data_IF_650791277014
#
_entry.id   IF_650791277014
#
_cell.length_a   1.000
_cell.length_b   1.000
_cell.length_c   1.000
_cell.angle_alpha   90.00
_cell.angle_beta   90.00
_cell.angle_gamma   90.00
#
_symmetry.space_group_name_H-M   'P 1'
#
loop_
_entity.id
_entity.type
_entity.pdbx_description
1 polymer ?
#
# COMPACT_ATOMS: atom_id res chain seq x y z
N UNK A 1 6.50 -16.41 -12.59
CA UNK A 1 5.17 -16.38 -11.87
C UNK A 1 4.23 -17.89 -12.09
N UNK A 2 4.21 -18.70 -10.81
CA UNK A 2 3.62 -20.20 -11.05
C UNK A 2 2.36 -20.58 -11.36
N UNK A 3 2.26 -21.34 -12.40
CA UNK A 3 1.17 -21.44 -13.63
C UNK A 3 -0.31 -21.74 -12.66
N UNK A 4 -0.42 -21.75 -11.66
CA UNK A 4 -1.88 -22.09 -11.05
C UNK A 4 -2.21 -20.13 -10.68
N UNK A 5 -1.12 -19.75 -9.98
CA UNK A 5 -1.53 -18.24 -9.78
C UNK A 5 -1.66 -17.40 -10.98
N UNK A 6 -0.74 -17.96 -12.58
CA UNK A 6 -0.77 -17.28 -13.87
C UNK A 6 -2.84 -17.03 -13.94
N UNK A 7 -3.08 -18.51 -13.96
CA UNK A 7 -4.15 -18.77 -14.80
C UNK A 7 -5.43 -17.85 -13.83
N UNK A 8 -5.05 -17.40 -12.35
CA UNK A 8 -6.27 -16.84 -11.30
C UNK A 8 -5.96 -15.34 -11.72
N UNK A 9 -4.76 -15.13 -11.73
CA UNK A 9 -4.70 -13.58 -12.53
C UNK A 9 -5.09 -13.20 -13.32
N UNK A 10 -5.02 -14.41 -14.76
CA UNK A 10 -5.64 -14.25 -16.18
C UNK A 10 -7.38 -14.55 -16.35
N UNK A 11 -8.04 -14.67 -15.53
CA UNK A 11 -9.03 -15.09 -15.10
C UNK A 11 -9.89 -13.55 -14.48
N UNK A 12 -9.13 -13.38 -13.52
CA UNK A 12 -9.72 -12.07 -12.53
C UNK A 12 -9.71 -10.70 -13.77
N UNK A 13 -8.47 -10.78 -14.63
CA UNK A 13 -8.20 -9.34 -15.31
C UNK A 13 -9.62 -9.73 -16.62
N UNK A 14 -9.78 -10.97 -16.94
CA UNK A 14 -11.11 -11.17 -17.96
C UNK A 14 -12.07 -10.73 -17.49
N UNK A 15 -12.40 -11.26 -16.16
CA UNK A 15 -13.97 -10.82 -15.48
C UNK A 15 -14.01 -9.33 -14.67
N UNK A 16 -13.04 -8.38 -14.67
CA UNK A 16 -13.03 -7.44 -14.45
C UNK A 16 -12.62 -6.77 -15.93
N UNK A 17 -12.15 -7.28 -16.46
CA UNK A 17 -12.09 -5.83 -18.15
C UNK A 17 -10.85 -5.73 -17.93
N UNK A 18 -9.67 -5.94 -17.05
CA UNK A 18 -8.29 -5.17 -17.09
C UNK A 18 -7.41 -5.70 -18.33
N UNK A 19 -7.25 -4.72 -19.60
CA UNK A 19 -6.36 -5.19 -20.56
C UNK A 19 -5.11 -4.48 -20.38
N UNK A 20 -4.40 -4.57 -19.11
CA UNK A 20 -2.69 -4.34 -19.06
C UNK A 20 -1.73 -5.50 -18.93
N UNK A 21 -0.84 -4.93 -19.29
CA UNK A 21 0.81 -6.12 -19.10
C UNK A 21 0.39 -7.15 -17.28
N UNK A 22 0.69 -8.19 -17.44
CA UNK A 22 0.86 -9.57 -17.04
C UNK A 22 1.11 -8.84 -15.55
N UNK A 23 2.50 -8.03 -15.19
CA UNK A 23 3.14 -7.28 -14.02
C UNK A 23 1.92 -6.64 -13.38
N UNK A 24 1.06 -5.96 -14.42
CA UNK A 24 0.37 -4.67 -13.46
C UNK A 24 -0.87 -5.44 -13.54
N UNK A 25 -1.66 -6.52 -14.49
CA UNK A 25 -2.51 -7.79 -13.90
C UNK A 25 -2.25 -8.32 -12.63
N UNK A 26 -1.01 -8.71 -11.81
CA UNK A 26 -0.91 -9.06 -10.82
C UNK A 26 -0.82 -8.06 -9.40
N UNK A 27 -0.44 -6.80 -9.93
CA UNK A 27 -0.63 -5.60 -8.85
C UNK A 27 -2.28 -5.28 -8.80
N UNK A 28 -3.02 -5.45 -9.89
CA UNK A 28 -4.48 -5.60 -9.38
C UNK A 28 -5.15 -6.42 -8.78
N UNK A 29 -4.99 -8.15 -8.98
CA UNK A 29 -5.11 -9.42 -8.50
C UNK A 29 -5.09 -8.94 -7.05
N UNK A 30 -3.41 -8.56 -6.26
CA UNK A 30 -3.57 -8.66 -4.88
C UNK A 30 -3.93 -7.40 -4.70
N UNK A 31 -4.26 -6.44 -5.10
CA UNK A 31 -5.03 -4.96 -4.46
C UNK A 31 -6.79 -5.48 -4.30
N UNK A 32 -7.48 -6.10 -4.98
CA UNK A 32 -8.22 -6.80 -4.91
C UNK A 32 -8.45 -7.93 -3.98
N UNK A 33 -7.45 -9.20 -3.86
CA UNK A 33 -7.61 -9.92 -2.93
C UNK A 33 -7.23 -9.44 -1.27
N UNK A 34 -6.62 -8.39 -1.14
CA UNK A 34 -5.64 -7.69 -0.03
C UNK A 34 -6.49 -6.52 0.32
N UNK A 35 -7.16 -6.06 -0.11
CA UNK A 35 -8.18 -4.80 0.25
C UNK A 35 -9.75 -5.01 0.01
N UNK A 36 -10.18 -6.27 -0.10
CA UNK A 36 -11.35 -7.11 -0.69
C UNK A 36 -12.26 -6.44 0.28
N UNK A 37 -12.11 -6.18 1.91
CA UNK A 37 -12.90 -6.14 2.53
C UNK A 37 -13.24 -4.58 2.34
N UNK A 38 -12.71 -3.37 1.83
CA UNK A 38 -12.65 -1.94 1.19
C UNK A 38 -13.68 -2.01 0.08
N UNK A 39 -12.58 -2.81 -1.17
CA UNK A 39 -12.76 -2.53 -2.05
C UNK A 39 -13.89 -3.37 -2.88
N UNK A 40 -14.41 -4.27 -2.42
CA UNK A 40 -15.26 -5.59 -3.31
C UNK A 40 -14.98 -5.59 -4.09
N UNK A 41 -15.76 -5.84 -5.74
CA UNK A 41 -15.45 -5.95 -6.68
C UNK A 41 -15.81 -4.61 -7.61
N UNK A 42 -15.70 -3.27 -6.89
CA UNK A 42 -15.55 -1.68 -7.59
C UNK A 42 -14.13 -1.99 -8.35
N UNK A 43 -14.16 -2.10 -9.42
CA UNK A 43 -13.07 -2.00 -10.65
C UNK A 43 -12.27 -0.75 -10.40
N UNK A 44 -12.81 0.96 -10.18
CA UNK A 44 -12.44 1.70 -10.11
C UNK A 44 -11.58 2.35 -8.66
N UNK A 45 -12.26 1.65 -8.03
CA UNK A 45 -11.44 1.30 -6.45
C UNK A 45 -9.98 0.67 -6.16
N UNK A 46 -10.44 -0.72 -7.11
CA UNK A 46 -8.93 -1.47 -7.04
C UNK A 46 -8.18 -0.88 -8.18
N UNK A 47 -8.32 -0.16 -9.43
CA UNK A 47 -7.16 0.74 -10.11
C UNK A 47 -7.16 2.06 -9.05
N UNK A 48 -7.55 2.42 -8.38
CA UNK A 48 -7.02 3.73 -8.04
C UNK A 48 -6.21 3.27 -6.32
N UNK A 49 -6.49 1.85 -6.39
CA UNK A 49 -5.25 1.42 -4.99
C UNK A 49 -3.79 1.08 -5.43
N UNK A 50 -3.84 0.87 -6.91
CA UNK A 50 -2.78 0.03 -7.70
C UNK A 50 -2.00 1.84 -8.06
N UNK A 51 -0.42 2.22 -7.82
CA UNK A 51 0.33 3.09 -8.07
C UNK A 51 1.10 3.07 -9.28
N UNK A 52 1.12 3.55 -10.51
CA UNK A 52 1.77 3.02 -11.98
C UNK A 52 3.21 3.27 -11.87
N UNK A 53 3.32 1.94 -12.07
CA UNK A 53 5.05 2.16 -12.76
C UNK A 53 6.10 3.02 -12.83
N UNK A 54 7.27 2.17 -12.09
CA UNK A 54 8.50 2.36 -11.86
C UNK A 54 8.86 3.62 -11.28
N UNK A 55 8.30 4.98 -10.69
CA UNK A 55 8.78 5.88 -10.61
C UNK A 55 8.23 5.50 -8.94
N UNK A 56 7.54 4.59 -8.41
CA UNK A 56 6.69 4.53 -7.07
C UNK A 56 7.73 3.93 -5.48
N UNK A 57 8.74 4.17 -6.02
CA UNK A 57 9.91 4.21 -4.66
C UNK A 57 9.23 2.94 -4.15
N UNK A 58 8.98 1.94 -4.99
CA UNK A 58 8.57 0.53 -4.66
C UNK A 58 7.67 0.35 -3.88
N UNK A 59 6.66 1.00 -4.14
CA UNK A 59 5.23 1.05 -3.09
C UNK A 59 4.26 0.59 -4.75
N UNK A 60 4.02 -0.70 -4.65
CA UNK A 60 2.98 -0.65 -6.10
C UNK A 60 1.47 -0.59 -5.75
N UNK A 61 1.08 -0.89 -4.74
CA UNK A 61 -0.24 -0.96 -4.05
C UNK A 61 -0.03 0.33 -2.87
N UNK A 62 -1.17 1.29 -2.68
CA UNK A 62 -1.43 2.18 -0.77
C UNK A 62 -2.84 2.32 -1.24
N UNK A 63 -3.45 2.13 0.20
CA UNK A 63 -4.56 2.29 0.41
C UNK A 63 -5.22 2.77 2.09
N UNK A 64 -5.59 4.21 2.12
CA UNK A 64 -5.42 4.75 3.43
C UNK A 64 -7.26 4.27 3.76
N UNK A 65 -7.39 4.05 5.12
CA UNK A 65 -8.95 3.46 5.41
C UNK A 65 -9.03 3.83 6.33
N UNK A 66 -10.48 5.25 6.48
CA UNK A 66 -11.19 5.98 7.35
C UNK A 66 -12.18 5.00 7.81
N UNK A 67 -12.88 4.54 8.89
CA UNK A 67 -13.66 3.68 9.70
C UNK A 67 -14.17 2.87 8.34
N UNK A 68 -13.18 1.86 7.98
CA UNK A 68 -13.75 0.62 7.26
C UNK A 68 -14.31 1.16 5.86
N UNK A 69 -13.83 2.45 5.46
CA UNK A 69 -14.48 3.06 3.67
C UNK A 69 -12.69 3.60 3.55
N UNK A 70 -12.45 3.08 2.36
CA UNK A 70 -11.05 3.40 1.66
C UNK A 70 -11.10 4.73 0.84
N UNK A 71 -10.12 6.09 1.56
CA UNK A 71 -10.01 7.01 1.08
C UNK A 71 -9.65 7.38 0.14
N UNK A 72 -9.45 8.15 -0.81
CA UNK A 72 -8.40 9.00 -1.92
C UNK A 72 -8.20 10.03 -1.58
N UNK A 73 -9.38 11.16 -1.44
CA UNK A 73 -8.76 12.56 -1.19
C UNK A 73 -8.92 13.02 0.28
N UNK A 74 -8.23 14.35 0.53
CA UNK A 74 -8.59 14.59 1.97
C UNK A 74 -9.66 15.05 2.32
N UNK A 75 -10.44 15.51 1.36
CA UNK A 75 -12.20 15.77 1.79
C UNK A 75 -12.69 14.47 2.49
N UNK A 76 -12.27 13.64 1.92
CA UNK A 76 -13.70 12.16 2.37
C UNK A 76 -12.96 11.85 3.64
N UNK A 77 -11.67 12.19 4.15
CA UNK A 77 -11.23 11.98 5.23
C UNK A 77 -12.15 12.93 6.29
N UNK A 78 -12.25 14.36 6.31
CA UNK A 78 -12.79 15.10 6.60
C UNK A 78 -14.38 14.88 7.36
N UNK A 79 -14.63 14.84 5.83
CA UNK A 79 -16.20 13.96 5.97
C UNK A 79 -16.54 13.16 7.15
N UNK A 80 -15.76 12.04 6.62
CA UNK A 80 -15.80 11.00 7.41
C UNK A 80 -15.77 10.93 8.96
N UNK A 81 -14.61 11.84 9.29
CA UNK A 81 -14.33 11.98 10.88
C UNK A 81 -15.42 13.16 11.52
N UNK A 82 -16.19 14.02 10.88
CA UNK A 82 -17.03 14.89 10.91
C UNK A 82 -18.55 13.90 11.57
N UNK A 83 -18.88 12.84 10.90
CA UNK A 83 -20.09 12.29 11.19
C UNK A 83 -19.82 11.17 12.55
N UNK A 84 -18.78 10.89 13.14
CA UNK A 84 -18.42 10.09 14.29
C UNK A 84 -17.81 10.44 15.53
N UNK A 85 -18.29 10.72 16.53
CA UNK A 85 -17.32 11.32 17.88
C UNK A 85 -15.81 9.87 17.95
N UNK A 86 -15.90 9.34 17.36
CA UNK A 86 -14.67 7.86 17.71
C UNK A 86 -14.25 7.57 15.92
N UNK A 87 -13.37 7.79 16.08
CA UNK A 87 -12.69 7.26 14.78
C UNK A 87 -11.58 5.83 14.34
N UNK A 88 -11.44 5.51 13.35
CA UNK A 88 -10.24 4.75 13.21
C UNK A 88 -9.74 4.60 11.83
N UNK A 89 -8.41 4.83 11.86
CA UNK A 89 -7.52 4.82 10.73
C UNK A 89 -6.89 3.95 10.66
N UNK A 90 -6.40 3.25 9.27
CA UNK A 90 -4.99 2.88 8.96
C UNK A 90 -4.93 2.75 7.73
N UNK A 91 -3.50 2.51 7.54
CA UNK A 91 -2.56 2.96 6.09
C UNK A 91 -2.21 1.32 5.51
N UNK A 92 -2.26 0.90 4.06
CA UNK A 92 -1.69 -0.09 3.73
C UNK A 92 -0.69 0.14 2.64
N UNK A 93 0.14 -0.75 2.58
CA UNK A 93 1.09 -0.45 1.51
C UNK A 93 1.66 -2.11 1.29
N UNK A 94 1.87 -2.44 -0.29
CA UNK A 94 2.12 -3.79 -0.69
C UNK A 94 3.12 -3.34 -1.61
N UNK A 95 3.86 -4.21 -1.67
CA UNK A 95 4.82 -4.77 -2.83
C UNK A 95 4.61 -5.65 -3.48
N UNK A 96 4.15 -5.83 -4.95
CA UNK A 96 3.64 -6.67 -6.00
C UNK A 96 4.87 -7.64 -6.24
N UNK A 97 5.21 -8.73 -6.78
CA UNK A 97 6.18 -8.96 -7.51
C UNK A 97 5.68 -10.67 -7.96
N UNK A 98 5.90 -10.66 -9.69
CA UNK A 98 5.72 -11.58 -10.33
C UNK A 98 7.07 -12.80 -10.27
N UNK A 99 7.86 -12.60 -10.00
CA UNK A 99 9.24 -13.31 -9.24
C UNK A 99 8.53 -14.12 -8.56
N UNK A 100 9.64 -15.60 -8.04
CA UNK A 100 9.36 -16.25 -7.26
C UNK A 100 10.17 -16.67 -6.05
N UNK A 101 11.46 -15.63 -6.30
CA UNK A 101 12.20 -15.04 -5.50
C UNK A 101 12.18 -13.85 -4.63
N UNK A 102 12.84 -13.92 -3.14
CA UNK A 102 12.42 -12.62 -2.19
C UNK A 102 13.62 -11.74 -3.02
N UNK A 103 13.87 -10.87 -3.48
CA UNK A 103 14.75 -9.60 -3.99
C UNK A 103 14.61 -8.99 -2.56
N UNK A 104 15.99 -9.03 -1.91
CA UNK A 104 15.83 -7.88 -0.76
C UNK A 104 16.21 -6.56 -0.72
N UNK A 105 16.98 -6.26 -2.45
CA UNK A 105 17.41 -5.11 -2.80
C UNK A 105 15.18 -4.45 -2.98
N UNK A 106 14.61 -4.97 -3.58
CA UNK A 106 13.52 -4.76 -3.60
C UNK A 106 12.54 -4.65 -2.49
N UNK A 107 12.98 -5.00 -1.61
CA UNK A 107 12.18 -5.09 0.14
C UNK A 107 13.03 -3.77 0.70
N UNK A 108 14.20 -3.10 0.78
CA UNK A 108 14.71 -2.22 0.97
C UNK A 108 14.70 -0.92 0.57
N UNK A 109 14.39 -1.02 -0.92
CA UNK A 109 13.36 0.34 -1.83
C UNK A 109 11.77 0.11 -1.21
N UNK A 110 11.25 -0.75 -1.09
CA UNK A 110 10.36 -0.86 -0.93
C UNK A 110 9.65 0.12 0.70
N UNK A 111 10.78 -0.69 1.30
CA UNK A 111 10.73 0.16 2.73
C UNK A 111 11.28 1.44 2.95
N UNK A 112 11.89 2.00 2.18
CA UNK A 112 12.67 3.14 2.14
C UNK A 112 11.48 3.97 1.13
N UNK A 113 10.70 3.51 0.31
CA UNK A 113 9.56 4.42 -0.42
C UNK A 113 8.19 4.68 1.09
N UNK A 114 8.25 3.85 1.54
CA UNK A 114 7.32 3.90 3.04
C UNK A 114 7.83 4.93 3.78
N UNK A 115 9.17 4.89 4.21
CA UNK A 115 9.95 6.21 4.87
C UNK A 115 10.20 7.51 4.34
N UNK A 116 10.41 7.14 2.84
CA UNK A 116 10.08 8.78 2.29
C UNK A 116 8.90 9.24 2.80
N UNK A 117 7.62 8.51 2.11
CA UNK A 117 6.04 9.06 2.37
C UNK A 117 6.08 9.83 3.58
N UNK A 118 6.24 8.67 4.81
CA UNK A 118 5.66 9.18 6.09
C UNK A 118 6.29 10.38 6.46
N UNK A 119 7.43 10.48 5.88
CA UNK A 119 8.19 11.89 6.67
C UNK A 119 7.87 12.47 5.41
N UNK A 120 7.95 12.79 4.55
CA UNK A 120 7.02 13.87 3.35
C UNK A 120 6.09 14.38 4.34
N UNK A 121 4.95 13.63 4.49
CA UNK A 121 3.75 13.79 4.93
C UNK A 121 4.11 14.87 6.32
N UNK A 122 5.01 14.45 7.01
CA UNK A 122 5.37 14.82 8.92
C UNK A 122 6.13 16.90 8.21
N UNK A 123 7.19 16.38 6.90
CA UNK A 123 8.14 17.59 6.80
C UNK A 123 8.15 17.46 5.39
N UNK A 124 7.37 18.43 4.39
CA UNK A 124 7.71 17.94 3.32
C UNK A 124 8.82 18.99 2.38
N UNK A 125 9.39 19.72 3.13
CA UNK A 125 10.26 20.58 2.61
C UNK A 125 11.95 19.83 2.02
N UNK A 126 12.00 18.57 2.72
CA UNK A 126 13.47 18.28 2.70
C UNK A 126 13.62 16.77 1.45
N UNK A 127 12.31 16.39 0.86
CA UNK A 127 12.20 15.19 0.45
C UNK A 127 11.44 15.75 -0.70
N UNK A 128 12.13 14.78 -2.16
CA UNK A 128 11.69 14.81 -3.49
C UNK A 128 10.49 13.43 -3.40
N UNK A 129 9.24 13.81 -3.42
CA UNK A 129 8.56 12.63 -4.00
C UNK A 129 7.87 12.55 -5.39
N UNK A 130 7.59 11.67 -5.84
CA UNK A 130 6.82 11.21 -7.17
C UNK A 130 5.26 11.74 -6.96
N UNK A 131 4.72 12.28 -7.96
CA UNK A 131 3.11 13.15 -7.51
C UNK A 131 2.31 11.84 -7.11
N UNK A 132 2.06 10.82 -7.69
CA UNK A 132 1.02 9.58 -6.67
C UNK A 132 1.58 9.39 -5.34
N UNK A 133 3.17 9.60 -5.08
CA UNK A 133 3.36 9.50 -3.65
C UNK A 133 2.72 10.76 -2.70
N UNK A 134 3.26 11.70 -3.30
CA UNK A 134 2.16 13.23 -2.71
C UNK A 134 0.62 12.78 -2.36
N UNK A 135 0.10 12.19 -3.41
CA UNK A 135 -1.21 12.52 -2.83
C UNK A 135 -1.69 11.11 -1.54
N UNK A 136 -0.55 10.33 -1.81
CA UNK A 136 -0.91 9.21 -0.19
C UNK A 136 -0.34 10.37 0.93
N UNK A 137 1.05 10.88 0.49
CA UNK A 137 1.24 11.84 1.47
C UNK A 137 0.54 12.71 2.57
N UNK A 138 -0.37 13.36 1.67
CA UNK A 138 -1.91 14.26 2.04
C UNK A 138 -2.49 13.48 2.42
N UNK A 139 -2.90 12.44 2.27
CA UNK A 139 -3.57 11.78 3.04
C UNK A 139 -3.19 11.32 4.38
N UNK A 140 -2.48 11.21 4.65
CA UNK A 140 -1.23 10.49 5.91
C UNK A 140 -1.13 11.76 6.76
N UNK A 141 -1.25 12.55 6.00
CA UNK A 141 -0.67 14.37 7.15
C UNK A 141 -2.50 14.16 7.59
N UNK A 142 -3.38 14.64 6.42
CA UNK A 142 -4.88 14.77 6.78
C UNK A 142 -5.41 13.85 8.47
N UNK A 143 -4.96 12.61 8.36
CA UNK A 143 -5.15 12.20 9.50
C UNK A 143 -4.23 12.52 10.49
N UNK A 144 -3.27 12.72 10.18
CA UNK A 144 -2.21 13.33 11.43
C UNK A 144 -2.43 14.34 12.30
N UNK A 145 -2.93 15.83 11.34
CA UNK A 145 -3.30 16.49 11.81
C UNK A 145 -4.82 16.74 12.70
N UNK A 146 -5.43 15.91 12.35
CA UNK A 146 -6.61 15.15 12.66
C UNK A 146 -6.51 14.47 14.25
N UNK A 147 -5.49 13.99 14.66
CA UNK A 147 -5.02 13.10 15.34
C UNK A 147 -5.67 12.47 16.53
N UNK A 148 -6.40 13.77 17.19
CA UNK A 148 -7.06 13.40 18.48
C UNK A 148 -9.23 12.94 18.08
N UNK A 149 -8.94 13.15 16.73
CA UNK A 149 -10.43 12.39 16.53
C UNK A 149 -10.35 11.28 16.41
N UNK A 150 -9.15 10.23 16.20
CA UNK A 150 -8.89 8.54 16.31
C UNK A 150 -8.61 8.18 17.16
N UNK A 151 -9.39 7.00 17.86
CA UNK A 151 -8.81 6.06 18.79
C UNK A 151 -7.81 5.66 19.12
N UNK A 152 -6.67 5.50 17.88
CA UNK A 152 -5.27 5.32 18.24
C UNK A 152 -4.29 6.30 18.31
N UNK A 153 -4.02 6.65 19.43
CA UNK A 153 -2.62 7.74 19.14
C UNK A 153 -1.34 7.51 18.42
N UNK A 154 -1.27 6.38 17.24
CA UNK A 154 -0.65 6.07 16.56
C UNK A 154 -1.39 5.22 15.14
N UNK A 155 -0.68 6.06 14.24
CA UNK A 155 -2.02 5.22 12.61
C UNK A 155 -1.39 4.09 12.55
N UNK A 156 -2.13 2.94 12.60
CA UNK A 156 -1.65 1.54 12.29
C UNK A 156 -1.36 1.55 10.36
N UNK A 157 -0.31 0.70 10.62
CA UNK A 157 0.57 0.77 9.32
C UNK A 157 0.98 -1.00 9.05
N UNK A 158 0.07 -1.12 7.95
CA UNK A 158 0.54 -2.73 7.55
C UNK A 158 0.79 -2.26 6.15
N UNK A 159 1.77 -3.82 6.29
CA UNK A 159 3.37 -3.45 4.97
C UNK A 159 2.96 -4.98 4.91
N UNK A 160 2.99 -5.23 3.09
CA UNK A 160 2.83 -6.87 2.62
C UNK A 160 4.20 -6.65 1.64
N UNK A 161 4.50 -7.96 1.20
CA UNK A 161 5.97 -7.93 0.46
C UNK A 161 5.38 -9.17 -0.42
N UNK A 162 4.10 -9.25 -1.87
CA UNK A 162 3.55 -10.48 -2.43
C UNK A 162 4.25 -11.01 -3.61
N UNK A 163 4.78 -12.20 -2.75
CA UNK A 163 5.34 -12.77 -4.42
C UNK A 163 4.31 -14.25 -4.90
N UNK A 164 5.14 -14.39 -6.15
CA UNK A 164 4.68 -15.99 -6.44
C UNK A 164 5.69 -17.08 -5.60
N UNK A 165 6.71 -16.97 -4.72
CA UNK A 165 7.35 -17.87 -4.09
C UNK A 165 6.38 -19.25 -3.53
N UNK A 166 7.08 -20.24 -3.54
CA UNK A 166 6.53 -21.40 -3.01
C UNK A 166 6.71 -21.40 -1.29
N UNK A 167 7.68 -20.04 -0.94
CA UNK A 167 8.32 -20.27 0.48
C UNK A 167 7.68 -18.59 1.09
N UNK A 168 7.87 -18.87 2.55
CA UNK A 168 7.08 -17.68 3.38
C UNK A 168 7.67 -16.73 3.95
N UNK A 169 9.45 -16.66 3.13
CA UNK A 169 10.28 -15.70 3.22
C UNK A 169 10.79 -15.68 4.78
N UNK A 170 10.70 -16.52 5.69
CA UNK A 170 11.29 -15.99 6.77
C UNK A 170 12.96 -15.98 6.49
N UNK A 171 13.62 -16.34 5.71
CA UNK A 171 15.08 -15.87 5.37
C UNK A 171 15.12 -14.53 5.11
N UNK A 172 14.60 -14.25 4.02
CA UNK A 172 14.33 -12.63 3.84
C UNK A 172 13.82 -11.66 5.01
N UNK A 173 13.42 -11.94 6.13
CA UNK A 173 12.96 -11.54 7.36
C UNK A 173 14.12 -11.06 7.98
N UNK A 174 15.20 -12.11 8.22
CA UNK A 174 16.39 -12.36 8.94
C UNK A 174 17.70 -11.48 8.35
N UNK A 175 17.51 -11.05 7.10
CA UNK A 175 18.85 -9.80 6.38
C UNK A 175 18.98 -8.91 7.16
N UNK A 176 19.92 -8.56 7.74
CA UNK A 176 19.99 -7.60 8.62
C UNK A 176 19.63 -6.41 8.01
N UNK A 177 19.67 -5.59 6.35
CA UNK A 177 19.44 -4.65 5.96
C UNK A 177 17.50 -4.45 5.96
N UNK A 178 16.85 -5.53 5.89
CA UNK A 178 15.79 -5.50 6.04
C UNK A 178 15.15 -5.26 7.72
N UNK A 179 15.55 -6.19 8.78
CA UNK A 179 15.73 -5.88 10.00
C UNK A 179 16.20 -4.55 10.63
N UNK A 180 17.51 -3.74 10.18
CA UNK A 180 17.21 -2.25 10.61
C UNK A 180 16.45 -1.88 9.91
N UNK A 181 15.97 -1.50 9.06
CA UNK A 181 14.53 -0.55 8.76
C UNK A 181 13.28 -1.16 9.13
N UNK A 182 12.86 -2.21 9.78
CA UNK A 182 11.74 -1.88 10.76
C UNK A 182 12.42 -1.76 11.57
N UNK A 183 13.54 -1.82 12.95
CA UNK A 183 14.04 -1.26 13.76
C UNK A 183 14.12 -0.15 13.79
N UNK A 184 14.53 1.27 12.58
CA UNK A 184 14.35 1.87 12.49
C UNK A 184 12.68 3.02 12.19
N UNK A 185 12.12 1.91 11.59
CA UNK A 185 10.13 2.34 11.48
C UNK A 185 9.63 2.62 13.22
N UNK A 186 10.21 1.90 14.30
CA UNK A 186 9.89 1.75 15.39
C UNK A 186 10.08 3.23 16.72
N UNK A 187 10.91 4.01 16.48
CA UNK A 187 11.45 5.23 16.97
C UNK A 187 10.29 6.42 16.18
#
# INVERSE_FOLDING_TARGET
MHTLTGKRVAKFARDFGFAVSEDKQFELYVAANYLYPYLRDDVGKIERSVRGGGSDEGIDIAAVVVNGQLVFEPSEIEELISEQISNTARVVFIQAKTSESYDTKLISKFLHGIESVTKYAINPQNINLPAALVDLAALIDKIAENGDKFQETRIPCEVFYVTTSGHDGADARKELQVTERFAGSKN
#
